data_IF_073469357792
#
_entry.id   IF_073469357792
#
_cell.length_a   1.000
_cell.length_b   1.000
_cell.length_c   1.000
_cell.angle_alpha   90.00
_cell.angle_beta   90.00
_cell.angle_gamma   90.00
#
_symmetry.space_group_name_H-M   'P 1'
#
loop_
_entity.id
_entity.type
_entity.pdbx_description
1 polymer ?
#
# COMPACT_ATOMS: atom_id res chain seq x y z
N UNK A 1 -27.92 -47.60 98.41
CA UNK A 1 -29.07 -47.10 97.92
C UNK A 1 -29.29 -46.22 97.33
N UNK A 2 -29.71 -46.30 95.59
CA UNK A 2 -29.86 -44.96 94.81
C UNK A 2 -28.11 -44.70 93.95
N UNK A 3 -28.53 -45.38 92.87
CA UNK A 3 -28.71 -45.43 91.22
C UNK A 3 -28.49 -43.93 90.98
N UNK A 4 -27.49 -43.41 90.14
CA UNK A 4 -27.45 -42.65 89.15
C UNK A 4 -26.44 -43.21 88.01
N UNK A 5 -27.21 -43.93 87.03
CA UNK A 5 -26.20 -44.50 86.44
C UNK A 5 -26.57 -43.28 84.50
N UNK A 6 -25.51 -43.49 83.51
CA UNK A 6 -25.26 -42.96 82.69
C UNK A 6 -25.13 -41.89 82.33
N UNK A 7 -24.42 -41.64 81.04
CA UNK A 7 -23.56 -42.68 80.13
C UNK A 7 -22.36 -41.98 79.11
N UNK A 8 -21.34 -42.53 78.82
CA UNK A 8 -20.45 -42.97 78.26
C UNK A 8 -20.98 -42.41 76.04
N UNK A 9 -20.75 -41.07 75.65
CA UNK A 9 -20.62 -40.67 74.21
C UNK A 9 -20.74 -39.33 73.81
N UNK A 10 -19.32 -38.52 73.60
CA UNK A 10 -19.28 -38.78 71.87
C UNK A 10 -17.95 -38.43 71.57
N UNK A 11 -17.40 -39.72 71.20
CA UNK A 11 -16.02 -39.45 70.79
C UNK A 11 -15.95 -39.24 68.89
N UNK A 12 -16.69 -38.88 68.66
CA UNK A 12 -17.58 -39.20 67.06
C UNK A 12 -17.82 -37.74 66.60
N UNK A 13 -16.68 -36.62 66.98
CA UNK A 13 -16.23 -35.49 65.88
C UNK A 13 -15.37 -35.46 65.30
N UNK A 14 -14.20 -36.30 65.01
CA UNK A 14 -13.46 -36.58 64.10
C UNK A 14 -14.62 -36.24 62.73
N UNK A 15 -13.98 -35.57 61.94
CA UNK A 15 -14.79 -35.37 60.36
C UNK A 15 -16.25 -34.75 60.01
N UNK A 16 -15.88 -33.66 60.54
CA UNK A 16 -16.90 -32.55 59.39
C UNK A 16 -16.54 -31.46 59.71
N UNK A 17 -16.35 -30.89 58.26
CA UNK A 17 -15.90 -29.34 57.37
C UNK A 17 -14.17 -29.29 57.30
N UNK A 18 -13.38 -30.13 56.39
CA UNK A 18 -12.87 -29.68 55.26
C UNK A 18 -13.50 -30.18 53.97
N UNK A 19 -14.57 -28.32 54.08
CA UNK A 19 -15.23 -28.62 52.65
C UNK A 19 -14.10 -27.76 51.81
N UNK A 20 -13.72 -28.64 51.09
CA UNK A 20 -13.01 -28.57 49.78
C UNK A 20 -13.20 -26.79 49.11
N UNK A 21 -12.46 -26.32 49.26
CA UNK A 21 -12.48 -25.43 48.33
C UNK A 21 -12.38 -25.62 46.52
N UNK A 22 -13.58 -26.62 46.39
CA UNK A 22 -13.64 -26.67 44.99
C UNK A 22 -14.07 -25.28 44.13
N UNK A 23 -13.29 -24.18 44.34
CA UNK A 23 -13.60 -22.62 43.54
C UNK A 23 -13.23 -23.41 42.18
N UNK A 24 -14.41 -24.07 41.57
CA UNK A 24 -14.26 -24.11 39.76
C UNK A 24 -13.15 -23.11 39.27
N UNK A 25 -12.66 -23.25 38.51
CA UNK A 25 -11.72 -22.03 37.53
C UNK A 25 -12.93 -21.45 36.85
N UNK A 26 -13.19 -20.26 37.62
CA UNK A 26 -13.95 -19.36 36.45
C UNK A 26 -13.71 -18.88 35.51
N UNK A 27 -13.65 -19.86 34.43
CA UNK A 27 -13.01 -19.29 32.86
C UNK A 27 -14.03 -17.86 32.57
N UNK A 28 -13.22 -17.28 32.98
CA UNK A 28 -13.23 -15.47 32.54
C UNK A 28 -13.74 -15.55 30.97
N UNK A 29 -15.02 -15.30 31.03
CA UNK A 29 -15.85 -15.53 29.48
C UNK A 29 -15.46 -14.14 29.02
N UNK A 30 -14.94 -13.31 29.38
CA UNK A 30 -14.14 -12.06 28.91
C UNK A 30 -13.21 -12.00 27.69
N UNK A 31 -12.14 -13.01 27.58
CA UNK A 31 -10.94 -13.48 27.28
C UNK A 31 -11.36 -14.65 26.17
N UNK A 32 -12.19 -15.46 25.98
CA UNK A 32 -12.83 -16.19 24.72
C UNK A 32 -13.00 -14.76 23.38
N UNK A 33 -14.01 -14.19 24.70
CA UNK A 33 -15.40 -13.45 23.69
C UNK A 33 -14.46 -12.14 23.01
N UNK A 34 -13.23 -11.02 23.70
CA UNK A 34 -12.14 -10.75 22.86
C UNK A 34 -11.40 -11.23 22.56
N UNK A 35 -11.02 -12.67 22.53
CA UNK A 35 -10.10 -13.10 21.57
C UNK A 35 -10.96 -13.45 20.01
N UNK A 36 -12.48 -13.87 19.94
CA UNK A 36 -13.36 -14.49 19.23
C UNK A 36 -13.65 -12.71 18.57
N UNK A 37 -14.34 -12.09 18.91
CA UNK A 37 -14.31 -10.47 18.64
C UNK A 37 -12.69 -10.00 17.68
N UNK A 38 -11.60 -10.04 18.03
CA UNK A 38 -10.49 -9.84 17.48
C UNK A 38 -10.47 -10.57 16.24
N UNK A 39 -10.68 -12.03 16.31
CA UNK A 39 -10.69 -12.95 14.90
C UNK A 39 -11.54 -12.72 13.97
N UNK A 40 -13.08 -12.07 14.56
CA UNK A 40 -13.64 -12.02 13.25
C UNK A 40 -13.24 -9.98 12.41
N UNK A 41 -12.50 -9.48 13.64
CA UNK A 41 -12.35 -7.95 12.93
C UNK A 41 -11.19 -8.06 12.05
N UNK A 42 -10.03 -9.34 12.39
CA UNK A 42 -9.07 -9.60 11.49
C UNK A 42 -9.49 -10.24 10.35
N UNK A 43 -10.33 -10.84 10.09
CA UNK A 43 -10.85 -12.00 8.89
C UNK A 43 -12.06 -10.90 8.46
N UNK A 44 -13.05 -10.29 8.66
CA UNK A 44 -13.37 -8.89 7.97
C UNK A 44 -12.41 -8.33 7.12
N UNK A 45 -11.26 -7.45 8.14
CA UNK A 45 -9.85 -6.63 7.65
C UNK A 45 -9.30 -7.29 6.53
N UNK A 46 -8.84 -8.92 6.53
CA UNK A 46 -8.35 -9.75 5.24
C UNK A 46 -9.24 -9.91 4.25
N UNK A 47 -10.57 -10.45 4.60
CA UNK A 47 -11.48 -9.61 3.45
C UNK A 47 -11.22 -8.74 2.78
N UNK A 48 -11.86 -7.60 3.49
CA UNK A 48 -11.44 -6.29 2.92
C UNK A 48 -10.42 -5.89 2.34
N UNK A 49 -9.46 -6.40 2.53
CA UNK A 49 -7.63 -6.06 1.85
C UNK A 49 -7.99 -7.06 0.88
N UNK A 50 -8.90 -8.63 0.94
CA UNK A 50 -8.45 -9.36 -0.55
C UNK A 50 -9.44 -8.63 -1.45
N UNK A 51 -10.52 -7.84 -1.34
CA UNK A 51 -11.09 -7.46 -2.28
C UNK A 51 -10.65 -6.05 -3.15
N UNK A 52 -9.65 -5.26 -2.13
CA UNK A 52 -8.83 -4.34 -2.38
C UNK A 52 -7.50 -4.72 -3.29
N UNK A 53 -7.41 -5.80 -2.99
CA UNK A 53 -6.07 -6.57 -3.85
C UNK A 53 -6.76 -6.40 -5.50
N UNK A 54 -7.67 -7.07 -5.56
CA UNK A 54 -8.93 -7.77 -6.55
C UNK A 54 -9.09 -6.49 -7.86
N UNK A 55 -9.28 -5.57 -7.12
CA UNK A 55 -9.74 -4.10 -7.71
C UNK A 55 -8.26 -3.41 -8.18
N UNK A 56 -7.53 -3.84 -7.31
CA UNK A 56 -5.92 -3.19 -8.06
C UNK A 56 -5.91 -3.76 -8.89
N UNK A 57 -5.74 -5.69 -9.37
CA UNK A 57 -5.36 -6.08 -10.09
C UNK A 57 -6.09 -5.79 -11.26
N UNK A 58 -7.59 -5.92 -11.16
CA UNK A 58 -8.52 -5.18 -12.11
C UNK A 58 -7.80 -3.60 -12.95
N UNK A 59 -7.69 -3.01 -12.29
CA UNK A 59 -7.25 -1.14 -12.69
C UNK A 59 -5.80 -1.36 -13.50
N UNK A 60 -4.74 -2.47 -12.90
CA UNK A 60 -3.52 -2.16 -13.64
C UNK A 60 -3.78 -3.00 -15.28
N UNK A 61 -4.88 -4.06 -14.98
CA UNK A 61 -5.53 -4.42 -16.38
C UNK A 61 -5.68 -3.50 -17.37
N UNK A 62 -6.53 -2.73 -16.78
CA UNK A 62 -7.73 -2.22 -17.46
C UNK A 62 -6.56 -0.44 -18.07
N UNK A 63 -5.48 -0.59 -17.44
CA UNK A 63 -4.71 0.79 -17.66
C UNK A 63 -3.48 -0.22 -19.28
N UNK A 64 -3.08 -1.52 -18.70
CA UNK A 64 -2.48 -2.11 -19.60
C UNK A 64 -3.21 -2.51 -20.97
N UNK A 65 -4.41 -2.71 -20.78
CA UNK A 65 -5.32 -2.89 -22.10
C UNK A 65 -5.58 -1.52 -22.61
N UNK A 66 -5.68 -0.29 -22.07
CA UNK A 66 -5.45 0.92 -23.17
C UNK A 66 -4.48 1.06 -23.27
N UNK A 67 -3.27 0.97 -23.00
CA UNK A 67 -2.17 0.74 -23.59
C UNK A 67 -1.78 0.33 -24.43
N UNK A 68 -2.52 -1.03 -24.55
CA UNK A 68 -1.92 -1.91 -25.83
C UNK A 68 -2.96 -1.11 -27.09
N UNK A 69 -4.50 -0.53 -26.70
CA UNK A 69 -5.30 -0.15 -27.75
C UNK A 69 -4.80 1.27 -28.63
N UNK A 70 -4.30 1.86 -27.74
CA UNK A 70 -4.19 3.11 -27.79
C UNK A 70 -2.21 3.09 -28.45
N UNK A 71 -1.84 1.91 -28.77
CA UNK A 71 -0.65 0.99 -30.28
C UNK A 71 -1.38 1.35 -31.41
N UNK A 72 -2.20 0.77 -31.56
CA UNK A 72 -2.82 0.60 -32.45
C UNK A 72 -3.31 1.50 -33.86
N UNK A 73 -3.50 3.13 -33.18
CA UNK A 73 -3.62 4.12 -33.74
C UNK A 73 -2.98 5.22 -34.35
N UNK A 74 -3.46 5.99 -35.35
CA UNK A 74 -2.55 7.15 -35.86
C UNK A 74 -1.85 7.92 -34.80
N UNK A 75 -0.34 8.05 -35.61
CA UNK A 75 0.66 9.14 -34.78
C UNK A 75 -0.31 10.31 -34.75
N UNK A 76 -0.25 10.97 -33.30
CA UNK A 76 -0.35 12.40 -33.11
C UNK A 76 0.68 13.47 -33.63
N UNK A 77 0.61 14.49 -34.44
CA UNK A 77 1.52 15.38 -34.87
C UNK A 77 1.67 16.52 -34.10
N UNK A 78 0.38 16.96 -33.10
CA UNK A 78 -0.01 18.26 -32.96
C UNK A 78 -0.05 18.25 -31.69
N UNK A 79 0.29 19.50 -30.77
CA UNK A 79 -0.50 19.71 -29.53
C UNK A 79 -1.72 19.58 -29.90
N UNK A 80 -2.75 18.84 -28.55
CA UNK A 80 -4.14 18.65 -28.05
C UNK A 80 -3.86 19.26 -26.96
N UNK A 81 -5.47 19.96 -26.78
CA UNK A 81 -5.70 20.26 -25.09
C UNK A 81 -5.78 19.54 -24.31
N UNK A 82 -5.73 19.96 -23.38
CA UNK A 82 -6.01 19.11 -22.21
C UNK A 82 -7.07 17.60 -21.74
N UNK A 83 -8.24 18.69 -22.21
CA UNK A 83 -9.69 18.03 -22.82
C UNK A 83 -9.69 16.42 -23.42
N UNK A 84 -9.24 16.75 -24.76
CA UNK A 84 -8.40 15.96 -25.39
C UNK A 84 -7.67 15.05 -25.36
N UNK A 85 -6.35 15.24 -24.71
CA UNK A 85 -5.63 14.53 -24.43
C UNK A 85 -5.92 13.36 -23.47
N UNK A 86 -6.95 13.55 -22.60
CA UNK A 86 -7.17 12.61 -22.07
C UNK A 86 -7.81 11.50 -22.37
N UNK A 87 -8.48 11.46 -24.19
CA UNK A 87 -8.82 10.43 -24.62
C UNK A 87 -7.68 9.58 -25.84
N UNK A 88 -6.70 10.83 -25.81
CA UNK A 88 -5.59 10.50 -26.68
C UNK A 88 -4.49 10.03 -25.46
N UNK A 89 -4.12 8.97 -24.08
CA UNK A 89 -3.41 8.59 -23.47
C UNK A 89 -2.52 7.56 -24.11
N UNK A 90 -1.67 7.30 -24.07
CA UNK A 90 -0.57 6.02 -24.45
C UNK A 90 -0.47 6.09 -26.03
N UNK A 91 -1.03 7.14 -26.69
CA UNK A 91 -1.05 7.22 -27.87
C UNK A 91 0.77 7.93 -28.25
N UNK A 92 0.93 7.09 -29.80
CA UNK A 92 2.77 7.91 -30.25
C UNK A 92 2.03 9.03 -30.83
N UNK A 93 3.13 10.23 -30.45
CA UNK A 93 3.59 11.60 -30.80
C UNK A 93 4.41 11.42 -31.25
N UNK A 94 4.53 12.50 -33.04
CA UNK A 94 5.85 13.02 -33.15
C UNK A 94 5.33 14.10 -33.37
N UNK A 95 6.76 15.13 -32.76
CA UNK A 95 6.85 16.61 -32.43
C UNK A 95 8.17 17.03 -33.35
N UNK A 96 8.49 18.28 -33.75
CA UNK A 96 9.57 18.83 -34.37
C UNK A 96 9.71 19.73 -33.33
N UNK A 97 10.86 20.19 -32.80
CA UNK A 97 11.37 21.27 -32.09
C UNK A 97 12.35 21.16 -31.23
N UNK A 98 12.80 21.94 -29.76
CA UNK A 98 14.53 21.66 -29.59
C UNK A 98 13.72 21.46 -27.84
N UNK A 99 15.19 21.04 -27.44
CA UNK A 99 14.49 20.67 -26.03
C UNK A 99 15.30 22.09 -25.09
N UNK A 100 14.81 22.52 -24.13
CA UNK A 100 15.71 23.61 -23.37
C UNK A 100 15.66 23.08 -22.20
N UNK A 101 17.48 22.63 -21.86
CA UNK A 101 17.88 22.03 -20.82
C UNK A 101 18.45 22.54 -19.50
N UNK A 102 17.99 23.87 -20.00
CA UNK A 102 18.47 25.17 -18.85
C UNK A 102 17.41 25.08 -17.93
N UNK A 103 15.96 24.44 -17.99
CA UNK A 103 14.56 24.11 -17.26
C UNK A 103 14.21 23.05 -17.41
N UNK A 104 15.24 22.06 -17.05
CA UNK A 104 14.92 20.69 -16.36
C UNK A 104 14.80 20.34 -15.51
N UNK A 105 12.96 19.59 -15.03
CA UNK A 105 13.35 19.11 -13.66
C UNK A 105 13.69 18.03 -13.39
N UNK A 106 14.32 17.89 -12.24
CA UNK A 106 14.53 16.62 -11.91
C UNK A 106 13.51 16.36 -10.75
N UNK A 107 12.24 15.28 -11.30
CA UNK A 107 11.15 14.83 -9.98
C UNK A 107 11.98 13.96 -9.37
N UNK A 108 11.83 14.19 -7.77
CA UNK A 108 12.37 13.41 -6.78
C UNK A 108 11.89 12.00 -6.12
N UNK A 109 11.88 11.52 -5.45
CA UNK A 109 11.57 10.56 -4.78
C UNK A 109 10.58 9.42 -5.88
N UNK A 110 11.62 8.86 -6.77
CA UNK A 110 11.13 8.10 -8.01
C UNK A 110 12.07 6.87 -7.20
N UNK A 111 11.33 5.52 -7.26
CA UNK A 111 11.91 4.42 -6.75
C UNK A 111 12.33 3.68 -7.70
N UNK A 112 13.17 3.07 -8.66
CA UNK A 112 13.27 1.96 -9.29
C UNK A 112 14.05 1.08 -9.03
N UNK A 113 13.82 -0.14 -9.31
CA UNK A 113 14.73 -1.36 -8.77
C UNK A 113 15.20 -1.54 -7.83
N UNK A 114 14.12 -0.89 -6.49
CA UNK A 114 15.09 -0.82 -5.49
C UNK A 114 15.79 0.46 -4.86
N UNK A 115 16.26 1.14 -6.08
CA UNK A 115 17.10 2.48 -5.95
C UNK A 115 16.47 3.91 -5.86
N UNK A 116 16.17 4.65 -5.05
CA UNK A 116 15.85 6.37 -5.18
C UNK A 116 16.79 6.67 -6.35
N UNK A 117 16.02 8.03 -7.41
CA UNK A 117 16.38 8.32 -8.20
C UNK A 117 15.29 9.22 -8.99
N UNK A 118 15.92 10.34 -9.55
CA UNK A 118 14.86 11.11 -10.44
C UNK A 118 13.90 10.83 -11.66
N UNK A 119 12.94 11.19 -11.45
CA UNK A 119 12.18 11.08 -12.84
C UNK A 119 12.70 12.67 -13.70
N UNK A 120 13.35 12.63 -14.91
CA UNK A 120 14.39 14.10 -15.89
C UNK A 120 12.91 14.21 -16.68
N UNK A 121 12.39 15.35 -16.22
CA UNK A 121 11.10 16.11 -17.19
C UNK A 121 11.97 17.12 -17.45
N UNK A 122 11.94 16.97 -19.25
CA UNK A 122 13.03 18.45 -20.02
C UNK A 122 11.89 19.14 -20.87
N UNK A 123 11.50 20.65 -20.61
CA UNK A 123 10.72 21.29 -21.98
C UNK A 123 11.25 20.82 -23.37
N UNK A 124 9.87 20.81 -24.55
CA UNK A 124 10.36 20.55 -25.90
C UNK A 124 9.96 21.98 -25.96
N UNK A 125 10.39 22.78 -26.87
CA UNK A 125 9.59 23.59 -27.70
C UNK A 125 9.54 23.15 -29.23
N UNK A 126 8.37 23.35 -29.14
CA UNK A 126 7.93 23.10 -30.81
C UNK A 126 7.35 24.70 -31.37
N UNK A 127 6.91 24.62 -32.38
CA UNK A 127 6.36 25.51 -33.44
C UNK A 127 4.94 25.63 -32.92
N UNK A 128 4.26 24.76 -32.02
CA UNK A 128 2.83 24.94 -31.92
C UNK A 128 2.99 25.33 -30.29
N UNK A 129 4.21 25.30 -29.73
CA UNK A 129 3.80 25.28 -28.08
C UNK A 129 5.33 24.17 -27.30
N UNK A 130 5.02 24.79 -25.74
CA UNK A 130 5.69 23.83 -25.19
C UNK A 130 5.22 22.34 -24.64
N UNK A 131 6.18 21.66 -24.72
CA UNK A 131 4.99 20.37 -24.00
C UNK A 131 6.30 19.99 -22.79
N UNK A 132 5.77 19.40 -22.49
CA UNK A 132 7.49 18.40 -21.27
C UNK A 132 7.69 17.17 -21.19
N UNK A 133 8.19 16.68 -21.98
CA UNK A 133 8.89 15.37 -21.84
C UNK A 133 9.61 14.45 -20.71
N UNK A 134 8.83 13.51 -19.98
CA UNK A 134 9.53 12.34 -19.68
C UNK A 134 10.77 11.68 -20.09
N UNK A 135 11.59 12.31 -20.19
CA UNK A 135 13.33 11.42 -20.17
C UNK A 135 13.56 9.93 -20.07
N UNK A 136 12.48 9.78 -18.75
CA UNK A 136 13.23 8.95 -18.19
C UNK A 136 13.60 9.04 -16.52
N UNK A 137 14.40 7.41 -15.95
CA UNK A 137 14.76 7.76 -14.93
C UNK A 137 16.31 7.53 -14.36
N UNK A 138 16.87 8.50 -14.19
CA UNK A 138 18.29 8.56 -13.69
C UNK A 138 18.87 8.27 -11.99
N UNK A 139 19.35 7.53 -11.57
CA UNK A 139 19.66 6.46 -9.82
C UNK A 139 20.33 8.15 -9.23
N UNK A 140 19.93 8.55 -8.37
CA UNK A 140 20.39 9.63 -7.57
C UNK A 140 22.18 8.76 -6.58
N UNK A 141 22.50 10.17 -6.68
CA UNK A 141 24.25 9.62 -5.85
C UNK A 141 23.63 9.59 -4.41
N UNK A 142 24.11 8.50 -3.55
CA UNK A 142 24.34 8.76 -2.16
C UNK A 142 24.71 9.56 -1.75
N UNK A 143 25.14 10.93 -2.16
CA UNK A 143 24.75 12.32 -1.50
C UNK A 143 23.70 13.42 -2.07
N UNK A 144 22.94 13.24 -1.66
CA UNK A 144 21.77 13.92 -2.15
C UNK A 144 21.91 15.85 -2.95
N UNK A 145 22.76 16.17 -1.84
CA UNK A 145 23.57 17.52 -2.66
C UNK A 145 24.22 17.42 -3.87
N UNK A 146 24.39 16.11 -4.45
CA UNK A 146 24.86 16.01 -6.16
C UNK A 146 23.66 15.85 -6.86
N UNK A 147 23.23 16.61 -7.77
CA UNK A 147 22.33 16.73 -8.72
C UNK A 147 23.08 15.73 -10.15
N UNK A 148 22.15 14.98 -10.65
CA UNK A 148 22.70 14.11 -11.60
C UNK A 148 22.94 15.10 -13.17
N UNK A 149 23.99 15.04 -14.08
CA UNK A 149 23.98 15.68 -14.47
C UNK A 149 23.31 14.85 -16.02
N UNK A 150 22.38 15.10 -16.58
CA UNK A 150 21.64 14.94 -17.92
C UNK A 150 21.67 15.44 -18.47
N UNK A 151 22.68 15.83 -19.82
CA UNK A 151 22.92 15.89 -20.79
C UNK A 151 21.71 15.97 -21.74
N UNK A 152 21.41 16.93 -22.73
CA UNK A 152 20.47 16.88 -24.05
C UNK A 152 21.13 17.06 -25.09
N UNK A 153 21.50 16.14 -26.32
CA UNK A 153 21.77 16.28 -27.09
C UNK A 153 21.69 17.32 -28.25
N UNK A 154 21.85 18.71 -28.57
CA UNK A 154 21.21 19.74 -29.26
C UNK A 154 21.18 19.35 -30.58
N UNK A 155 21.48 17.94 -31.14
CA UNK A 155 21.60 17.26 -32.52
C UNK A 155 20.34 16.48 -32.43
N UNK A 156 19.59 16.12 -31.78
CA UNK A 156 18.63 15.21 -32.18
C UNK A 156 17.48 16.24 -32.66
N UNK A 157 17.50 16.37 -34.31
CA UNK A 157 15.82 17.07 -35.03
C UNK A 157 14.92 16.41 -34.99
#
# INVERSE_FOLDING_TARGET
MSRGRQPYSEDAARASGDRADDSAPGTDLRRPVIATVTLLLMLGAFFAAGIWQLDRAVEKEAILERFSNAADGNLITEIVPDEAAQALRFRQVRLTGRYQPDRQILLDNMTAAGRSGYQVLTPFVTGQGTVLINRGWVPADPDRAVLPAVPVDDDMR
#
